data_IF_598793118605
#
_entry.id   IF_598793118605
#
_cell.length_a   1.000
_cell.length_b   1.000
_cell.length_c   1.000
_cell.angle_alpha   90.00
_cell.angle_beta   90.00
_cell.angle_gamma   90.00
#
_symmetry.space_group_name_H-M   'P 1'
#
loop_
_entity.id
_entity.type
_entity.pdbx_description
1 polymer ?
#
# COMPACT_ATOMS: atom_id res chain seq x y z
N UNK A 1 2.40 -6.79 2.91
CA UNK A 1 1.33 -7.59 4.05
C UNK A 1 0.42 -5.98 4.42
N UNK A 2 -0.90 -6.59 4.15
CA UNK A 2 -2.10 -5.07 4.37
C UNK A 2 -2.48 -5.59 5.46
N UNK A 3 -2.33 -4.76 6.50
CA UNK A 3 -3.28 -4.14 7.49
C UNK A 3 -4.76 -3.79 7.37
N UNK A 4 -5.74 -4.67 7.37
CA UNK A 4 -7.21 -3.58 7.97
C UNK A 4 -7.59 -4.05 9.09
N UNK A 5 -8.26 -3.40 9.47
CA UNK A 5 -8.96 -2.87 10.91
C UNK A 5 -10.42 -1.97 10.80
N UNK A 6 -10.91 -2.05 11.94
CA UNK A 6 -11.81 -1.04 11.83
C UNK A 6 -11.47 0.40 11.62
N UNK A 7 -10.24 0.74 12.33
CA UNK A 7 -10.41 2.27 11.78
C UNK A 7 -9.48 2.31 10.43
N UNK A 8 -8.86 1.37 9.82
CA UNK A 8 -8.84 1.48 8.28
C UNK A 8 -9.94 1.28 7.21
N UNK A 9 -10.98 0.35 7.71
CA UNK A 9 -12.14 0.63 7.29
C UNK A 9 -12.88 1.56 7.23
N UNK A 10 -13.24 3.07 8.68
CA UNK A 10 -13.58 3.88 8.69
C UNK A 10 -12.87 4.91 7.76
N UNK A 11 -11.48 4.95 7.43
CA UNK A 11 -11.00 5.89 6.85
C UNK A 11 -10.74 5.65 4.97
N UNK A 12 -11.42 4.29 5.07
CA UNK A 12 -11.51 4.16 3.46
C UNK A 12 -10.17 3.16 2.74
N UNK A 13 -9.68 3.26 4.02
CA UNK A 13 -7.52 2.86 3.88
C UNK A 13 -7.46 1.70 3.95
N UNK A 14 -5.58 1.20 3.95
CA UNK A 14 -5.35 -0.08 4.20
C UNK A 14 -3.71 0.37 4.44
N UNK A 15 -3.44 -0.08 5.58
CA UNK A 15 -1.97 -0.05 6.35
C UNK A 15 -0.63 -1.23 5.52
N UNK A 16 0.10 -0.42 4.81
CA UNK A 16 1.08 -1.41 3.86
C UNK A 16 2.05 -1.41 5.24
N UNK A 17 2.60 -2.82 5.02
CA UNK A 17 3.57 -3.26 6.01
C UNK A 17 4.45 -3.50 4.97
N UNK A 18 6.19 -3.63 4.76
CA UNK A 18 7.17 -4.90 4.27
C UNK A 18 8.07 -5.54 5.40
N UNK A 19 8.07 -6.78 4.53
CA UNK A 19 8.85 -7.79 6.13
C UNK A 19 10.27 -6.94 5.57
N UNK A 20 10.72 -6.29 4.63
CA UNK A 20 12.14 -5.43 4.95
C UNK A 20 12.34 -4.22 5.58
N UNK A 21 11.65 -3.31 4.86
CA UNK A 21 11.58 -1.60 5.62
C UNK A 21 10.90 -1.62 6.46
N UNK A 22 9.72 -2.60 6.99
CA UNK A 22 9.07 -2.30 8.39
C UNK A 22 7.33 -1.79 7.72
N UNK A 23 7.19 -0.66 8.97
CA UNK A 23 6.08 -0.08 8.64
C UNK A 23 5.66 1.06 7.56
N UNK A 24 5.15 1.33 6.47
CA UNK A 24 5.18 1.98 5.52
C UNK A 24 4.02 3.19 5.77
N UNK A 25 3.28 2.66 6.34
CA UNK A 25 2.07 3.70 7.29
C UNK A 25 0.69 3.07 6.51
N UNK A 26 -0.06 3.82 7.18
CA UNK A 26 -1.49 3.88 6.24
C UNK A 26 -2.00 4.50 4.79
N UNK A 27 -2.56 4.08 3.93
CA UNK A 27 -3.02 4.76 2.82
C UNK A 27 -4.49 4.88 2.21
N UNK A 28 -5.01 5.42 1.47
CA UNK A 28 -6.61 5.20 0.95
C UNK A 28 -6.29 4.00 -0.02
N UNK A 29 -7.46 3.48 -0.18
CA UNK A 29 -7.66 2.00 -0.51
C UNK A 29 -7.29 2.45 -2.38
N UNK A 30 -7.96 3.49 -2.72
CA UNK A 30 -8.13 3.71 -4.15
C UNK A 30 -6.56 3.90 -4.92
N UNK A 31 -5.63 4.97 -3.88
CA UNK A 31 -4.70 5.17 -4.41
C UNK A 31 -3.32 4.84 -4.07
N UNK A 32 -3.92 3.01 -3.45
CA UNK A 32 -2.96 2.37 -3.50
C UNK A 32 -3.05 1.36 -4.38
N UNK A 33 -3.93 1.15 -4.93
CA UNK A 33 -4.38 0.22 -6.30
C UNK A 33 -3.91 1.00 -6.97
N UNK A 34 -4.27 2.33 -7.51
CA UNK A 34 -3.32 2.78 -8.50
C UNK A 34 -2.14 3.01 -8.74
N UNK A 35 -1.64 3.27 -7.46
CA UNK A 35 -0.08 3.13 -7.09
C UNK A 35 0.62 1.38 -7.98
N UNK A 36 -0.09 0.36 -7.48
CA UNK A 36 0.44 -0.70 -7.58
C UNK A 36 0.03 -1.19 -9.05
N UNK A 37 -1.13 -0.81 -9.63
CA UNK A 37 -1.25 -0.98 -11.05
C UNK A 37 -0.96 0.12 -12.06
N UNK A 38 -0.12 0.87 -11.80
CA UNK A 38 1.27 1.77 -12.40
C UNK A 38 2.29 1.44 -12.17
N UNK A 39 2.77 0.69 -11.23
CA UNK A 39 4.35 -0.57 -10.79
C UNK A 39 4.09 -1.56 -11.36
N UNK A 40 3.24 -2.09 -11.86
CA UNK A 40 3.02 -3.43 -11.98
C UNK A 40 2.70 -3.37 -13.46
N UNK A 41 1.92 -2.31 -14.13
CA UNK A 41 2.26 -1.69 -15.84
C UNK A 41 4.00 -1.82 -15.99
N UNK A 42 4.61 -0.75 -15.48
CA UNK A 42 6.16 -0.39 -15.61
C UNK A 42 6.77 -1.64 -15.56
N UNK A 43 6.56 -2.88 -14.93
CA UNK A 43 7.17 -4.17 -14.16
C UNK A 43 8.41 -3.28 -13.88
N UNK A 44 8.22 -2.60 -12.49
CA UNK A 44 8.67 -1.93 -11.51
C UNK A 44 9.59 -3.08 -10.80
N UNK A 45 10.60 -3.46 -9.96
CA UNK A 45 11.03 -4.08 -9.48
C UNK A 45 11.20 -3.65 -7.96
N UNK A 46 11.33 -2.17 -7.94
CA UNK A 46 11.34 -1.82 -6.53
C UNK A 46 9.75 -1.00 -6.17
N UNK A 47 9.12 -2.06 -5.21
CA UNK A 47 7.96 -1.64 -4.36
C UNK A 47 7.65 -0.37 -3.58
N UNK A 48 7.26 0.56 -3.62
CA UNK A 48 6.46 1.58 -3.42
C UNK A 48 8.10 1.99 -2.75
N UNK A 49 9.14 2.42 -3.27
CA UNK A 49 10.39 3.05 -2.34
C UNK A 49 10.17 4.72 -2.95
N UNK A 50 9.82 5.50 -1.86
CA UNK A 50 10.04 6.86 -1.60
C UNK A 50 11.00 7.16 -0.35
#
# INVERSE_FOLDING_TARGET
>A
MLIVGDKEKDQEGVAVRTREKGNIGMMKSKEFIQKLKEEVDRKSLQLMEK
#
